data_IF_713755270811
#
_entry.id   IF_713755270811
#
_cell.length_a   1.000
_cell.length_b   1.000
_cell.length_c   1.000
_cell.angle_alpha   90.00
_cell.angle_beta   90.00
_cell.angle_gamma   90.00
#
_symmetry.space_group_name_H-M   'P 1'
#
loop_
_entity.id
_entity.type
_entity.pdbx_description
1 polymer ?
#
# COMPACT_ATOMS: atom_id res chain seq x y z
N UNK A 1 19.34 -50.34 -8.77
CA UNK A 1 19.21 -50.92 -7.90
C UNK A 1 20.37 -51.01 -6.78
N UNK A 2 19.65 -51.61 -5.83
CA UNK A 2 20.19 -51.06 -4.28
C UNK A 2 19.56 -50.17 -3.37
N UNK A 3 18.28 -49.49 -2.78
CA UNK A 3 18.17 -50.92 -1.65
C UNK A 3 18.95 -50.75 -0.84
N UNK A 4 18.99 -50.47 0.16
CA UNK A 4 18.63 -50.58 1.91
C UNK A 4 17.13 -50.47 2.53
N UNK A 5 16.91 -51.29 3.46
CA UNK A 5 16.09 -52.22 3.78
C UNK A 5 16.10 -52.54 5.23
N UNK A 6 14.95 -51.54 5.78
CA UNK A 6 13.78 -52.30 7.11
C UNK A 6 15.00 -51.82 8.65
N UNK A 7 13.45 -51.30 9.05
CA UNK A 7 13.49 -51.22 11.01
C UNK A 7 12.42 -50.92 11.53
N UNK A 8 11.36 -50.77 11.94
CA UNK A 8 10.66 -51.71 12.51
C UNK A 8 10.68 -50.96 13.96
N UNK A 9 10.31 -50.33 15.15
CA UNK A 9 9.41 -50.65 15.69
C UNK A 9 8.25 -49.79 16.75
N UNK A 10 7.60 -49.58 16.40
CA UNK A 10 6.39 -49.25 17.81
C UNK A 10 6.52 -49.40 19.01
N UNK A 11 6.27 -48.31 20.28
CA UNK A 11 5.62 -48.82 21.53
C UNK A 11 5.34 -47.46 21.45
N UNK A 12 3.77 -47.57 21.62
CA UNK A 12 3.03 -47.12 22.48
C UNK A 12 2.82 -47.04 24.38
N UNK A 13 2.83 -46.52 24.92
CA UNK A 13 3.09 -46.95 26.44
C UNK A 13 1.76 -45.68 26.84
N UNK A 14 0.64 -45.71 27.41
CA UNK A 14 -0.09 -45.48 27.90
C UNK A 14 -0.32 -45.51 30.03
N UNK A 15 -0.21 -44.30 29.82
CA UNK A 15 0.06 -44.25 31.96
C UNK A 15 -0.87 -43.46 32.49
N UNK A 16 -2.08 -44.02 32.94
CA UNK A 16 -2.98 -43.56 33.65
C UNK A 16 -2.32 -43.15 34.57
N UNK A 17 -2.82 -41.95 35.50
CA UNK A 17 -2.64 -41.80 36.82
C UNK A 17 -3.20 -40.41 37.18
N UNK A 18 -4.14 -40.41 37.83
CA UNK A 18 -4.25 -39.26 39.44
C UNK A 18 -4.97 -37.72 38.81
N UNK A 19 -6.46 -37.79 39.18
CA UNK A 19 -7.27 -36.88 39.41
C UNK A 19 -6.48 -35.92 40.29
N UNK A 20 -6.51 -34.76 40.48
CA UNK A 20 -6.25 -33.01 41.28
C UNK A 20 -7.43 -32.47 41.22
N UNK A 21 -8.58 -32.44 42.03
CA UNK A 21 -10.08 -31.71 42.04
C UNK A 21 -9.13 -30.44 42.04
N UNK A 22 -9.53 -29.36 40.71
CA UNK A 22 -9.52 -28.16 40.58
C UNK A 22 -10.56 -27.28 41.16
N UNK A 23 -10.75 -26.09 42.26
CA UNK A 23 -11.77 -25.09 42.22
C UNK A 23 -12.25 -25.17 40.97
N UNK A 24 -13.79 -25.23 40.76
CA UNK A 24 -14.82 -24.63 40.00
C UNK A 24 -14.37 -22.99 39.87
N UNK A 25 -14.17 -22.70 39.07
CA UNK A 25 -14.16 -20.91 38.90
C UNK A 25 -15.86 -20.66 38.40
N UNK A 26 -16.53 -20.25 39.22
CA UNK A 26 -18.23 -19.73 38.47
C UNK A 26 -17.76 -18.92 37.44
N UNK A 27 -18.07 -19.84 36.07
CA UNK A 27 -18.71 -18.68 35.12
C UNK A 27 -19.41 -17.36 35.06
N UNK A 28 -19.26 -15.72 34.97
CA UNK A 28 -20.29 -15.25 35.34
C UNK A 28 -21.16 -15.53 34.02
N UNK A 29 -22.56 -15.22 34.79
CA UNK A 29 -23.76 -15.06 33.70
C UNK A 29 -24.50 -13.99 32.76
N UNK A 30 -24.20 -13.68 31.86
CA UNK A 30 -24.53 -12.55 31.08
C UNK A 30 -25.61 -11.74 31.28
N UNK A 31 -25.80 -10.54 31.71
CA UNK A 31 -27.22 -10.00 32.48
C UNK A 31 -27.58 -9.34 31.09
N UNK A 32 -29.14 -9.57 31.15
CA UNK A 32 -30.27 -9.11 30.15
C UNK A 32 -29.71 -7.41 30.40
N UNK A 33 -29.66 -6.60 28.85
CA UNK A 33 -29.97 -5.36 28.91
C UNK A 33 -31.41 -4.98 28.87
N UNK A 34 -31.01 -3.44 29.65
CA UNK A 34 -32.04 -2.51 30.12
C UNK A 34 -33.14 -2.33 29.04
N UNK A 35 -34.66 -2.63 29.03
CA UNK A 35 -35.51 -1.67 27.85
C UNK A 35 -35.49 -0.49 27.97
N UNK A 36 -35.40 1.04 27.28
CA UNK A 36 -36.11 1.57 27.38
C UNK A 36 -37.13 1.89 27.57
N UNK A 37 -37.76 2.38 28.56
CA UNK A 37 -39.49 2.54 28.07
C UNK A 37 -39.97 3.16 29.46
N UNK A 38 -39.52 4.32 29.59
CA UNK A 38 -40.91 5.68 29.63
C UNK A 38 -40.72 7.16 30.92
N UNK A 39 -40.43 8.12 29.81
CA UNK A 39 -40.34 9.27 30.61
C UNK A 39 -41.82 9.83 31.28
N UNK A 40 -41.46 10.71 32.38
CA UNK A 40 -41.86 12.38 32.43
C UNK A 40 -41.61 12.88 33.79
N UNK A 41 -40.70 14.23 33.85
CA UNK A 41 -40.28 15.18 32.76
C UNK A 41 -39.64 16.05 34.15
N UNK A 42 -38.09 16.38 33.53
CA UNK A 42 -37.67 17.55 33.89
C UNK A 42 -37.59 18.63 32.75
N UNK A 43 -38.09 20.05 33.34
CA UNK A 43 -38.09 21.22 32.81
C UNK A 43 -36.11 21.23 33.24
N UNK A 44 -35.30 21.88 32.52
CA UNK A 44 -35.27 22.97 31.27
C UNK A 44 -33.96 22.82 30.93
N UNK A 45 -33.86 23.48 29.59
CA UNK A 45 -32.89 23.69 28.90
C UNK A 45 -31.53 24.06 29.16
N UNK A 46 -30.44 23.73 28.46
CA UNK A 46 -30.31 24.66 26.97
C UNK A 46 -29.41 23.87 26.18
N UNK A 47 -29.86 24.50 24.92
CA UNK A 47 -28.92 23.96 23.33
C UNK A 47 -29.41 22.66 22.80
N UNK A 48 -30.72 23.62 21.60
CA UNK A 48 -30.99 23.34 20.46
C UNK A 48 -29.64 22.55 19.82
N UNK A 49 -29.40 21.12 19.63
CA UNK A 49 -28.56 20.65 18.86
C UNK A 49 -29.42 20.13 17.40
N UNK A 50 -28.66 20.81 16.51
CA UNK A 50 -29.80 20.60 15.23
C UNK A 50 -29.09 19.26 14.66
N UNK A 51 -30.07 18.13 13.88
CA UNK A 51 -29.75 17.02 13.35
C UNK A 51 -28.30 16.49 12.46
N UNK A 52 -27.74 15.84 13.07
CA UNK A 52 -26.73 15.55 12.61
C UNK A 52 -26.81 14.81 11.38
N UNK A 53 -26.24 15.70 9.76
CA UNK A 53 -26.09 15.44 9.37
C UNK A 53 -25.16 13.96 8.60
N UNK A 54 -25.65 13.22 7.89
CA UNK A 54 -24.95 12.12 7.39
C UNK A 54 -23.68 12.50 7.29
N UNK A 55 -22.18 11.93 8.03
CA UNK A 55 -20.83 12.10 7.34
C UNK A 55 -21.01 11.64 5.84
N UNK A 56 -20.93 12.39 4.97
CA UNK A 56 -20.67 12.17 3.52
C UNK A 56 -19.18 11.45 3.27
N UNK A 57 -18.95 10.54 2.38
CA UNK A 57 -18.05 9.57 2.27
C UNK A 57 -16.99 10.21 2.18
N UNK A 58 -15.73 10.65 2.72
CA UNK A 58 -14.41 11.09 2.28
C UNK A 58 -14.40 11.23 1.00
N UNK A 59 -14.50 12.21 0.28
CA UNK A 59 -14.57 12.29 -1.26
C UNK A 59 -12.88 12.41 -1.39
N UNK A 60 -12.50 11.22 -2.35
CA UNK A 60 -11.40 10.84 -2.90
C UNK A 60 -10.79 12.03 -3.15
N UNK A 61 -9.47 12.54 -3.47
CA UNK A 61 -9.50 14.50 -3.90
C UNK A 61 -9.24 14.10 -5.86
N UNK A 62 -10.15 14.49 -6.12
CA UNK A 62 -9.85 14.63 -7.65
C UNK A 62 -9.21 15.64 -7.78
N UNK A 63 -7.93 15.35 -8.31
CA UNK A 63 -6.82 15.68 -8.96
C UNK A 63 -7.16 16.76 -9.74
N UNK A 64 -7.35 18.32 -9.45
CA UNK A 64 -7.43 18.95 -10.14
C UNK A 64 -6.41 19.08 -10.93
N UNK A 65 -6.71 18.95 -12.14
CA UNK A 65 -5.76 18.94 -14.00
C UNK A 65 -4.62 20.10 -13.05
N UNK A 66 -4.97 20.85 -12.71
CA UNK A 66 -3.70 22.39 -12.56
C UNK A 66 -2.85 22.06 -11.80
N UNK A 67 -2.93 20.41 -10.54
CA UNK A 67 -1.31 20.46 -9.67
C UNK A 67 -0.86 18.97 -10.42
N UNK A 68 -0.88 18.83 -11.86
CA UNK A 68 0.19 17.18 -12.46
C UNK A 68 1.47 17.93 -12.73
N UNK A 69 2.18 17.21 -11.90
CA UNK A 69 3.59 17.81 -12.01
C UNK A 69 3.98 17.47 -13.26
N UNK A 70 5.11 18.27 -14.24
CA UNK A 70 5.78 18.02 -15.45
C UNK A 70 7.24 17.62 -15.41
N UNK A 71 8.09 17.29 -15.97
CA UNK A 71 9.16 16.82 -16.83
C UNK A 71 10.53 17.85 -16.05
N UNK A 72 10.25 19.22 -16.27
CA UNK A 72 10.42 20.08 -15.81
C UNK A 72 10.57 20.60 -14.42
N UNK A 73 9.16 20.33 -13.63
CA UNK A 73 9.81 20.22 -12.23
C UNK A 73 10.31 18.72 -11.65
N UNK A 74 10.40 17.95 -12.08
CA UNK A 74 10.60 16.47 -11.37
C UNK A 74 11.96 16.64 -12.32
N UNK A 75 12.55 16.92 -12.85
CA UNK A 75 13.59 16.59 -13.45
C UNK A 75 14.18 14.93 -13.97
N UNK A 76 12.74 14.52 -14.23
CA UNK A 76 12.88 13.10 -14.65
C UNK A 76 11.62 13.16 -15.83
N UNK A 77 12.30 12.50 -16.87
CA UNK A 77 11.41 11.67 -17.87
C UNK A 77 9.79 10.88 -16.86
N UNK A 78 8.75 11.66 -17.77
CA UNK A 78 7.51 10.99 -17.37
C UNK A 78 7.35 10.14 -18.48
N UNK A 79 6.85 8.88 -18.54
CA UNK A 79 6.62 7.95 -19.70
C UNK A 79 4.75 8.89 -20.41
N UNK A 80 5.19 9.38 -21.79
CA UNK A 80 4.37 9.63 -22.08
C UNK A 80 2.77 9.25 -22.55
N UNK A 81 1.90 7.93 -22.24
CA UNK A 81 1.15 7.59 -22.06
C UNK A 81 0.48 7.38 -20.16
N UNK A 82 1.59 7.53 -19.80
CA UNK A 82 1.21 7.39 -17.86
C UNK A 82 0.30 8.95 -17.68
N UNK A 83 -0.79 8.37 -17.04
CA UNK A 83 -1.54 9.16 -16.40
C UNK A 83 -1.06 9.53 -15.19
N UNK A 84 -1.13 10.90 -14.53
CA UNK A 84 -0.98 11.24 -13.39
C UNK A 84 -1.65 10.74 -11.83
N UNK A 85 -1.79 10.08 -11.06
CA UNK A 85 -2.86 9.26 -10.13
C UNK A 85 -2.28 10.37 -8.95
N UNK A 86 -1.32 10.66 -8.24
CA UNK A 86 -1.25 10.97 -6.84
C UNK A 86 0.20 11.12 -6.37
N UNK A 87 0.19 12.12 -5.38
CA UNK A 87 1.63 12.00 -4.61
C UNK A 87 1.52 12.46 -3.26
N UNK A 88 2.51 12.01 -2.63
CA UNK A 88 2.67 11.95 -1.30
C UNK A 88 4.12 12.49 -0.62
N UNK A 89 3.87 12.72 0.27
CA UNK A 89 5.43 13.15 1.19
C UNK A 89 5.76 12.25 2.03
N UNK A 90 7.23 12.04 1.82
CA UNK A 90 8.16 10.48 1.85
C UNK A 90 8.45 11.09 3.59
N UNK A 91 8.65 12.28 3.61
CA UNK A 91 9.13 12.92 5.17
C UNK A 91 10.80 13.28 4.56
N UNK A 92 11.05 14.41 4.99
CA UNK A 92 12.44 14.97 5.04
C UNK A 92 11.88 16.27 3.69
N UNK A 93 11.13 16.81 3.70
CA UNK A 93 10.77 17.68 2.76
C UNK A 93 10.87 16.99 1.42
N UNK A 94 10.92 15.75 1.42
CA UNK A 94 10.84 15.12 -0.17
C UNK A 94 9.22 14.39 -0.63
N UNK A 95 8.80 14.68 -2.10
CA UNK A 95 7.92 14.22 -2.28
C UNK A 95 8.39 12.86 -3.56
N UNK A 96 7.08 11.34 -3.66
CA UNK A 96 7.15 10.51 -4.63
C UNK A 96 5.90 11.23 -5.37
N UNK A 97 5.80 10.97 -6.92
CA UNK A 97 5.22 10.97 -7.35
C UNK A 97 4.73 9.72 -8.18
N UNK A 98 3.22 8.98 -7.85
CA UNK A 98 2.33 7.95 -8.76
C UNK A 98 2.15 8.20 -9.86
N UNK A 99 2.07 7.66 -11.22
CA UNK A 99 2.02 7.36 -12.39
C UNK A 99 1.33 6.17 -12.57
N UNK A 100 0.16 6.02 -13.67
CA UNK A 100 -0.67 4.45 -13.89
C UNK A 100 0.18 4.22 -15.42
N UNK A 101 -0.01 3.66 -16.15
CA UNK A 101 -0.06 2.80 -17.90
C UNK A 101 -0.31 1.53 -17.63
N UNK A 102 -0.68 1.36 -18.96
CA UNK A 102 -1.39 0.22 -19.65
C UNK A 102 -0.30 -0.41 -20.01
N UNK A 103 1.21 0.16 -20.63
CA UNK A 103 2.04 -0.63 -20.89
C UNK A 103 2.67 -1.52 -19.71
N UNK A 104 3.11 -2.69 -20.66
CA UNK A 104 3.69 -3.72 -19.39
C UNK A 104 4.70 -3.51 -18.86
N UNK A 105 5.43 -4.23 -17.83
CA UNK A 105 6.06 -4.26 -16.51
C UNK A 105 7.60 -4.06 -17.75
N UNK A 106 7.80 -4.43 -18.78
CA UNK A 106 8.87 -5.11 -19.61
C UNK A 106 9.21 -3.91 -19.88
N UNK A 107 8.07 -3.67 -20.81
CA UNK A 107 8.36 -2.48 -21.72
C UNK A 107 8.65 -0.94 -21.09
N UNK A 108 8.27 -0.79 -19.89
CA UNK A 108 8.79 0.44 -19.04
C UNK A 108 9.98 0.06 -18.55
N UNK A 109 10.47 -1.27 -18.12
CA UNK A 109 11.55 -1.23 -17.50
C UNK A 109 12.87 -1.21 -18.82
N UNK A 110 12.69 -1.10 -20.19
CA UNK A 110 13.54 -1.35 -21.23
C UNK A 110 13.13 0.30 -21.84
N UNK A 111 12.26 1.06 -21.29
CA UNK A 111 12.01 2.34 -21.59
C UNK A 111 12.70 3.26 -20.82
N UNK A 112 12.97 2.99 -19.51
CA UNK A 112 13.33 3.70 -18.53
C UNK A 112 15.28 3.77 -18.64
N UNK A 113 15.26 2.27 -18.84
CA UNK A 113 16.78 1.85 -18.98
C UNK A 113 17.33 2.51 -20.13
N UNK A 114 16.94 2.95 -21.36
CA UNK A 114 17.64 4.07 -22.46
C UNK A 114 17.34 5.31 -22.06
N UNK A 115 16.18 5.83 -21.33
CA UNK A 115 16.13 6.98 -21.48
C UNK A 115 17.17 7.76 -19.90
N UNK A 116 16.96 7.00 -19.09
CA UNK A 116 17.79 7.13 -18.14
C UNK A 116 18.97 7.04 -18.17
N UNK A 117 19.68 5.97 -18.98
CA UNK A 117 21.31 5.51 -18.96
C UNK A 117 21.96 4.54 -18.06
N UNK A 118 20.85 4.21 -16.95
CA UNK A 118 20.64 2.95 -15.78
C UNK A 118 20.32 1.88 -16.48
N UNK A 119 21.04 0.75 -15.82
CA UNK A 119 20.07 -0.44 -16.11
C UNK A 119 18.90 -0.70 -14.90
N UNK A 120 19.23 0.45 -13.70
CA UNK A 120 18.72 -0.14 -12.84
C UNK A 120 18.70 -2.00 -12.15
N UNK A 121 18.35 -1.85 -10.83
CA UNK A 121 17.56 -3.52 -10.45
C UNK A 121 16.44 -4.06 -10.64
N UNK A 122 16.49 -5.15 -10.27
CA UNK A 122 15.24 -5.88 -10.19
C UNK A 122 15.33 -6.48 -8.37
N UNK A 123 14.30 -5.80 -7.70
CA UNK A 123 14.24 -5.88 -6.46
C UNK A 123 13.72 -6.69 -5.82
N UNK A 124 12.15 -7.01 -6.85
CA UNK A 124 11.32 -7.79 -6.53
C UNK A 124 10.70 -8.85 -7.29
N UNK A 125 10.43 -9.98 -7.25
CA UNK A 125 10.31 -10.95 -8.41
C UNK A 125 8.60 -11.13 -8.69
N UNK A 126 8.07 -11.04 -7.53
CA UNK A 126 6.12 -10.96 -7.24
C UNK A 126 5.64 -10.26 -6.22
N UNK A 127 4.87 -9.09 -6.75
CA UNK A 127 4.85 -8.23 -7.86
C UNK A 127 5.93 -7.73 -8.65
N UNK A 128 6.40 -8.04 -9.67
CA UNK A 128 7.69 -7.46 -9.84
C UNK A 128 7.78 -6.08 -10.20
N UNK A 129 8.91 -5.68 -9.36
CA UNK A 129 9.26 -4.38 -9.06
C UNK A 129 10.84 -4.03 -9.76
N UNK A 130 11.17 -2.78 -10.66
CA UNK A 130 12.46 -2.66 -10.59
C UNK A 130 12.78 -1.06 -10.58
N UNK A 131 13.96 -0.84 -10.07
CA UNK A 131 14.27 0.53 -9.44
C UNK A 131 15.48 0.95 -10.36
N UNK A 132 15.42 2.44 -10.91
CA UNK A 132 16.68 2.76 -11.27
C UNK A 132 16.79 4.76 -10.61
N UNK A 133 18.22 4.15 -9.92
CA UNK A 133 18.30 5.18 -8.96
C UNK A 133 19.68 6.11 -9.80
N UNK A 134 19.24 7.58 -9.78
CA UNK A 134 19.75 8.37 -10.91
C UNK A 134 20.50 9.76 -10.04
N UNK A 135 20.30 9.51 -8.63
CA UNK A 135 21.07 10.46 -8.01
C UNK A 135 21.78 10.38 -6.80
N UNK A 136 22.90 11.37 -6.31
CA UNK A 136 23.26 11.13 -4.51
C UNK A 136 21.85 10.79 -3.95
N UNK A 137 21.71 9.72 -3.08
CA UNK A 137 21.54 9.40 -2.05
C UNK A 137 21.95 10.20 -0.64
N UNK A 138 21.29 11.01 -0.10
CA UNK A 138 21.95 11.58 1.02
C UNK A 138 20.74 10.80 2.11
N UNK A 139 21.33 9.61 3.04
CA UNK A 139 20.33 9.16 4.04
C UNK A 139 19.98 9.95 5.68
N UNK A 140 20.69 11.40 5.46
CA UNK A 140 20.43 12.53 6.44
C UNK A 140 19.24 13.59 5.93
N UNK A 141 19.45 13.47 4.46
CA UNK A 141 18.40 14.77 3.96
C UNK A 141 17.15 14.35 3.26
N UNK A 142 17.23 12.77 2.88
CA UNK A 142 16.54 12.10 1.95
C UNK A 142 16.04 11.07 2.59
N UNK A 143 14.65 10.58 2.28
CA UNK A 143 13.30 9.41 2.42
C UNK A 143 14.06 8.31 1.20
N UNK A 144 13.96 8.87 0.82
CA UNK A 144 14.44 7.64 -0.91
C UNK A 144 15.06 7.86 -1.62
N UNK A 145 16.43 7.47 -1.99
CA UNK A 145 16.88 7.49 -3.53
C UNK A 145 16.10 8.42 -4.48
N UNK A 146 16.57 9.21 -4.94
CA UNK A 146 15.98 9.77 -6.30
C UNK A 146 16.41 8.91 -7.59
N UNK A 147 15.26 8.50 -8.01
CA UNK A 147 15.15 7.57 -9.12
C UNK A 147 13.42 7.48 -9.68
N UNK A 148 13.56 6.48 -9.97
CA UNK A 148 12.27 5.80 -10.73
C UNK A 148 12.17 4.32 -10.35
N UNK A 149 10.89 4.10 -10.08
CA UNK A 149 10.41 2.54 -9.39
C UNK A 149 9.16 2.11 -10.14
N UNK A 150 9.21 1.35 -10.84
CA UNK A 150 8.16 -0.07 -11.96
C UNK A 150 7.77 -1.06 -11.11
N UNK A 151 6.35 -0.47 -11.25
CA UNK A 151 6.09 -2.36 -10.67
C UNK A 151 4.62 -2.45 -11.32
N UNK A 152 4.87 -3.89 -11.30
CA UNK A 152 3.86 -4.67 -12.06
C UNK A 152 3.04 -5.19 -10.82
N UNK A 153 1.32 -4.34 -11.44
CA UNK A 153 -0.15 -4.56 -11.03
C UNK A 153 -0.71 -5.89 -10.82
N UNK A 154 -0.55 -6.22 -12.18
CA UNK A 154 -1.45 -7.32 -12.69
C UNK A 154 -0.84 -8.68 -12.38
N UNK A 155 0.44 -9.13 -11.55
CA UNK A 155 0.60 -10.09 -10.63
C UNK A 155 -0.48 -10.88 -10.23
N UNK A 156 -0.12 -12.22 -9.86
CA UNK A 156 -1.50 -12.86 -9.44
C UNK A 156 -3.00 -13.22 -9.56
N UNK A 157 -3.34 -12.70 -10.97
CA UNK A 157 -4.51 -12.50 -11.22
C UNK A 157 -5.18 -11.39 -10.79
N UNK A 158 -4.04 -10.29 -10.79
CA UNK A 158 -4.73 -8.88 -10.64
C UNK A 158 -5.47 -8.23 -12.04
N UNK A 159 -6.32 -7.30 -12.07
CA UNK A 159 -6.57 -7.01 -13.40
C UNK A 159 -5.21 -5.45 -13.11
N UNK A 160 -4.77 -5.60 -12.47
CA UNK A 160 -4.07 -4.14 -12.42
C UNK A 160 -4.62 -3.01 -11.29
N UNK A 161 -3.62 -1.69 -11.04
CA UNK A 161 -3.41 -0.90 -10.25
C UNK A 161 -5.26 0.46 -10.37
N UNK A 162 -5.72 0.38 -8.83
CA UNK A 162 -7.55 0.87 -9.44
C UNK A 162 -6.80 2.91 -9.98
N UNK A 163 -7.88 3.23 -10.95
CA UNK A 163 -7.12 4.23 -11.02
C UNK A 163 -8.19 5.19 -10.05
N UNK A 164 -7.63 5.94 -8.88
CA UNK A 164 -8.17 6.57 -8.24
C UNK A 164 -8.80 8.00 -8.82
N UNK A 165 -8.72 8.39 -9.57
CA UNK A 165 -9.72 9.54 -10.66
C UNK A 165 -10.69 8.71 -11.02
N UNK A 166 -10.88 8.03 -10.84
CA UNK A 166 -12.39 7.08 -11.48
C UNK A 166 -12.07 7.20 -13.52
N UNK A 167 -12.80 6.53 -13.93
CA UNK A 167 -12.87 6.78 -15.64
C UNK A 167 -11.81 5.67 -16.39
N UNK A 168 -11.76 6.16 -17.87
CA UNK A 168 -10.95 5.18 -18.61
C UNK A 168 -8.98 5.17 -18.39
N UNK A 169 -7.99 4.04 -18.44
CA UNK A 169 -8.67 3.07 -18.00
C UNK A 169 -9.21 3.29 -16.21
N UNK A 170 -9.98 1.85 -15.83
CA UNK A 170 -10.42 1.54 -14.56
C UNK A 170 -8.90 1.12 -13.75
N UNK A 171 -8.55 0.67 -14.77
CA UNK A 171 -7.16 0.15 -13.71
C UNK A 171 -5.92 -0.13 -14.60
N UNK A 172 -4.79 0.26 -14.25
CA UNK A 172 -3.55 0.69 -14.68
C UNK A 172 -2.86 -0.87 -14.53
N UNK A 173 -2.38 -1.36 -15.67
CA UNK A 173 -1.25 -2.53 -15.57
C UNK A 173 0.03 -2.15 -14.84
N UNK A 174 0.62 -1.35 -15.34
CA UNK A 174 1.96 -1.21 -14.59
C UNK A 174 1.86 0.40 -13.54
N UNK A 175 2.44 0.33 -12.44
CA UNK A 175 2.92 2.27 -11.66
C UNK A 175 4.22 2.37 -11.53
N UNK A 176 4.27 3.66 -11.95
CA UNK A 176 5.63 4.27 -11.79
C UNK A 176 5.77 5.24 -10.78
N UNK A 177 6.47 5.12 -10.32
CA UNK A 177 6.82 5.83 -9.46
C UNK A 177 8.10 7.02 -9.35
N UNK A 178 8.03 8.31 -9.32
CA UNK A 178 9.14 9.05 -9.69
C UNK A 178 9.71 9.44 -8.16
N UNK A 179 10.68 10.29 -8.01
CA UNK A 179 11.36 10.48 -6.47
C UNK A 179 12.16 11.63 -7.58
N UNK A 180 11.81 13.05 -7.65
CA UNK A 180 12.77 13.87 -7.62
C UNK A 180 14.17 13.61 -7.43
N UNK A 181 14.97 14.17 -7.38
CA UNK A 181 16.58 15.07 -6.65
C UNK A 181 16.00 16.23 -6.22
N UNK A 182 16.49 16.53 -4.88
CA UNK A 182 16.75 17.86 -3.99
C UNK A 182 16.89 18.75 -4.70
N UNK A 183 16.44 19.91 -5.06
CA UNK A 183 17.40 20.99 -5.92
C UNK A 183 18.49 21.77 -5.27
N UNK A 184 19.03 21.61 -6.44
CA UNK A 184 20.50 21.62 -6.25
C UNK A 184 21.40 20.62 -7.20
N UNK A 185 20.31 19.34 -6.78
CA UNK A 185 21.66 18.22 -7.11
C UNK A 185 21.43 18.47 -8.83
N UNK A 186 22.40 18.69 -9.73
CA UNK A 186 23.05 18.40 -10.97
C UNK A 186 22.83 17.09 -11.25
N UNK A 187 22.17 16.03 -12.23
CA UNK A 187 22.51 15.02 -12.59
C UNK A 187 23.85 14.75 -13.50
N UNK A 188 24.44 13.71 -13.29
CA UNK A 188 25.97 13.43 -13.70
C UNK A 188 25.58 12.68 -15.30
#
# INVERSE_FOLDING_TARGET
MRRFVAGCVIAALAGASLAAAEPQQRQPVPRPFPQPGNQSPGASEPARERPATPTAPTRAPVVSAQNVPTEATLGLPIYPNAQFLTSYEAGRSQRYYLFGTNSSFEEMVRYYAVILDERGDRVFDGPATHMFEVGRFREDEMAFPPGVTVKDYTWNGSEGYLNPAGGEPTRFKTVIQIVPAPPGQTRR
#
